data_IF_199731127953
#
_entry.id   IF_199731127953
#
_cell.length_a   1.000
_cell.length_b   1.000
_cell.length_c   1.000
_cell.angle_alpha   90.00
_cell.angle_beta   90.00
_cell.angle_gamma   90.00
#
_symmetry.space_group_name_H-M   'P 1'
#
loop_
_entity.id
_entity.type
_entity.pdbx_description
1 polymer ?
#
# COMPACT_ATOMS: atom_id res chain seq x y z
N UNK A 1 48.54 -9.35 26.28
CA UNK A 1 49.01 -10.50 25.12
C UNK A 1 48.03 -10.16 24.15
N UNK A 2 48.67 -9.33 22.74
CA UNK A 2 49.45 -9.30 22.17
C UNK A 2 49.64 -10.82 20.96
N UNK A 3 49.49 -10.72 19.50
CA UNK A 3 50.23 -10.40 18.70
C UNK A 3 49.69 -9.61 17.48
N UNK A 4 50.07 -8.52 16.71
CA UNK A 4 49.69 -7.85 15.63
C UNK A 4 50.96 -8.41 14.33
N UNK A 5 50.62 -8.74 13.67
CA UNK A 5 51.82 -8.56 12.27
C UNK A 5 51.21 -8.73 10.87
N UNK A 6 51.12 -8.03 9.82
CA UNK A 6 52.00 -7.01 8.93
C UNK A 6 52.08 -8.12 7.34
N UNK A 7 51.52 -7.59 6.90
CA UNK A 7 52.75 -7.67 5.39
C UNK A 7 52.04 -7.30 4.00
N UNK A 8 52.02 -5.60 3.74
CA UNK A 8 52.77 -5.78 2.64
C UNK A 8 52.41 -5.85 1.39
N UNK A 9 51.79 -5.38 0.25
CA UNK A 9 52.60 -4.17 -0.52
C UNK A 9 52.97 -4.78 -1.75
N UNK A 10 52.92 -4.16 -2.83
CA UNK A 10 53.60 -3.77 -4.32
C UNK A 10 52.70 -3.60 -5.32
N UNK A 11 52.70 -2.58 -6.06
CA UNK A 11 52.96 -1.91 -6.99
C UNK A 11 53.77 -2.02 -8.44
N UNK A 12 52.94 -1.42 -9.37
CA UNK A 12 53.96 -1.36 -10.75
C UNK A 12 52.58 -0.88 -11.66
N UNK A 13 52.29 0.02 -12.16
CA UNK A 13 53.39 0.94 -13.02
C UNK A 13 53.38 0.48 -14.59
N UNK A 14 52.91 1.86 -15.18
CA UNK A 14 53.59 2.05 -16.07
C UNK A 14 52.41 1.50 -17.73
N UNK A 15 52.20 2.07 -19.28
CA UNK A 15 52.14 3.75 -19.82
C UNK A 15 52.05 3.66 -20.94
N UNK A 16 52.07 5.13 -21.33
CA UNK A 16 51.68 5.68 -22.75
C UNK A 16 50.41 5.40 -23.48
N UNK A 17 49.74 6.52 -23.87
CA UNK A 17 50.16 7.33 -24.70
C UNK A 17 51.04 7.74 -25.89
N UNK A 18 50.19 8.27 -26.83
CA UNK A 18 50.86 9.14 -28.10
C UNK A 18 49.46 8.94 -28.71
N UNK A 19 48.73 10.89 -29.27
CA UNK A 19 49.21 11.45 -30.34
C UNK A 19 48.17 11.39 -32.09
N UNK A 20 47.60 11.78 -31.94
CA UNK A 20 47.69 13.18 -33.40
C UNK A 20 48.34 12.72 -34.06
N UNK A 21 47.53 13.51 -35.65
CA UNK A 21 46.90 14.49 -36.27
C UNK A 21 46.65 14.84 -37.31
N UNK A 22 45.94 15.67 -38.07
CA UNK A 22 46.42 15.43 -39.45
C UNK A 22 45.74 14.98 -40.72
N UNK A 23 45.50 16.18 -42.00
CA UNK A 23 44.89 17.23 -41.90
C UNK A 23 44.87 17.33 -43.97
N UNK A 24 43.58 17.96 -43.82
CA UNK A 24 43.26 18.72 -45.21
C UNK A 24 43.37 17.93 -45.94
N UNK A 25 42.65 18.26 -47.45
CA UNK A 25 42.03 19.79 -48.71
C UNK A 25 41.29 18.92 -49.56
N UNK A 26 40.18 19.34 -49.96
CA UNK A 26 39.86 18.91 -51.52
C UNK A 26 38.35 19.34 -51.83
N UNK A 27 38.61 20.32 -52.69
CA UNK A 27 37.69 21.22 -53.17
C UNK A 27 36.52 20.84 -53.88
N UNK A 28 35.53 21.50 -53.33
CA UNK A 28 34.43 22.33 -55.12
C UNK A 28 34.42 21.33 -56.42
N UNK A 29 33.02 20.71 -56.37
CA UNK A 29 32.05 21.11 -57.25
C UNK A 29 30.74 20.25 -57.01
N UNK A 30 29.09 20.96 -57.83
CA UNK A 30 27.97 20.85 -57.83
C UNK A 30 27.30 21.10 -56.36
N UNK A 31 27.32 22.11 -55.88
CA UNK A 31 26.01 22.77 -55.19
C UNK A 31 24.73 23.90 -56.76
N UNK A 32 24.11 22.89 -56.89
CA UNK A 32 22.66 23.38 -57.78
C UNK A 32 21.98 22.51 -58.51
N UNK A 33 21.83 21.77 -57.06
CA UNK A 33 19.85 20.99 -57.89
C UNK A 33 19.61 19.88 -56.56
N UNK A 34 20.07 20.09 -55.30
CA UNK A 34 20.36 18.98 -53.89
C UNK A 34 19.03 19.62 -52.58
N UNK A 35 18.91 20.87 -53.33
CA UNK A 35 18.46 21.75 -52.04
C UNK A 35 16.80 21.67 -51.83
N UNK A 36 16.23 21.12 -52.91
CA UNK A 36 14.75 21.13 -52.97
C UNK A 36 14.12 19.53 -52.29
N UNK A 37 14.69 18.48 -52.81
CA UNK A 37 14.79 17.12 -52.26
C UNK A 37 14.79 16.49 -50.82
N UNK A 38 15.97 17.40 -50.00
CA UNK A 38 16.65 17.33 -48.63
C UNK A 38 15.56 18.16 -48.00
N UNK A 39 14.58 19.29 -48.36
CA UNK A 39 13.70 19.96 -47.42
C UNK A 39 12.81 19.36 -46.93
N UNK A 40 12.03 18.32 -47.97
CA UNK A 40 11.12 17.43 -48.26
C UNK A 40 10.99 16.34 -47.16
N UNK A 41 12.73 15.45 -47.58
CA UNK A 41 12.62 14.07 -46.71
C UNK A 41 12.78 14.71 -44.90
N UNK A 42 13.58 15.72 -44.92
CA UNK A 42 13.33 16.19 -43.38
C UNK A 42 11.74 16.63 -42.98
N UNK A 43 11.14 17.29 -43.48
CA UNK A 43 9.65 17.55 -43.12
C UNK A 43 8.88 15.98 -43.40
N UNK A 44 8.87 15.32 -44.08
CA UNK A 44 8.52 13.68 -44.01
C UNK A 44 9.17 13.41 -42.40
N UNK A 45 10.32 13.18 -42.04
CA UNK A 45 10.91 12.44 -41.26
C UNK A 45 10.43 13.49 -39.69
N UNK A 46 10.54 14.40 -39.56
CA UNK A 46 9.85 15.22 -39.19
C UNK A 46 8.42 15.02 -38.29
N UNK A 47 7.50 14.71 -39.79
CA UNK A 47 6.44 14.82 -39.23
C UNK A 47 5.49 13.13 -38.81
N UNK A 48 6.62 12.13 -39.61
CA UNK A 48 6.74 10.68 -38.89
C UNK A 48 6.83 10.75 -37.37
N UNK A 49 8.20 11.29 -36.96
CA UNK A 49 8.74 11.25 -35.79
C UNK A 49 7.92 11.85 -34.66
N UNK A 50 7.29 13.10 -35.22
CA UNK A 50 6.04 13.56 -34.36
C UNK A 50 4.53 12.72 -34.03
N UNK A 51 4.54 12.07 -35.43
CA UNK A 51 3.12 11.05 -35.33
C UNK A 51 3.31 10.03 -34.41
N UNK A 52 4.52 9.33 -34.15
CA UNK A 52 5.09 8.16 -33.76
C UNK A 52 5.22 9.02 -31.86
N UNK A 53 5.57 9.92 -31.56
CA UNK A 53 5.33 10.43 -30.32
C UNK A 53 4.25 10.88 -29.90
N UNK A 54 3.39 11.10 -30.59
CA UNK A 54 1.64 11.55 -30.27
C UNK A 54 1.10 10.33 -30.44
N UNK A 55 1.67 9.33 -30.95
CA UNK A 55 0.61 8.00 -30.80
C UNK A 55 1.14 7.39 -29.52
N UNK A 56 2.55 7.60 -29.42
CA UNK A 56 3.20 6.73 -28.08
C UNK A 56 2.42 7.53 -26.77
N UNK A 57 2.21 8.73 -26.73
CA UNK A 57 1.98 10.08 -25.97
C UNK A 57 -0.07 9.55 -25.64
N UNK A 58 -0.82 9.03 -26.86
CA UNK A 58 -1.81 8.27 -26.85
C UNK A 58 -2.32 7.05 -26.33
N UNK A 59 -1.38 6.40 -26.45
CA UNK A 59 -1.66 5.23 -25.46
C UNK A 59 -0.95 4.94 -24.65
N UNK A 60 -0.18 5.43 -23.89
CA UNK A 60 0.22 6.11 -22.33
C UNK A 60 -0.61 6.47 -21.96
N UNK A 61 -1.51 7.60 -22.27
CA UNK A 61 -3.13 8.45 -22.19
C UNK A 61 -4.29 7.30 -21.95
N UNK A 62 -3.91 6.34 -23.08
CA UNK A 62 -5.23 5.51 -22.48
C UNK A 62 -4.91 4.09 -21.48
N UNK A 63 -3.93 3.80 -21.06
CA UNK A 63 -3.27 3.00 -19.91
C UNK A 63 -3.10 3.90 -18.67
N UNK A 64 -3.38 5.56 -18.69
CA UNK A 64 -3.27 5.66 -17.44
C UNK A 64 -4.93 5.59 -16.71
N UNK A 65 -4.80 5.29 -15.49
CA UNK A 65 -5.61 5.17 -14.26
C UNK A 65 -6.41 6.68 -14.45
N UNK A 66 -7.55 6.41 -14.25
CA UNK A 66 -9.02 7.43 -14.63
C UNK A 66 -8.39 8.37 -13.35
N UNK A 67 -9.60 9.31 -13.15
CA UNK A 67 -8.86 10.36 -11.76
C UNK A 67 -9.48 9.83 -10.43
N UNK A 68 -10.60 9.32 -10.65
CA UNK A 68 -11.03 8.54 -9.50
C UNK A 68 -10.13 7.43 -8.92
N UNK A 69 -9.27 6.93 -9.84
CA UNK A 69 -8.50 6.01 -8.95
C UNK A 69 -7.21 6.53 -8.89
N UNK A 70 -6.63 7.52 -9.49
CA UNK A 70 -5.71 8.31 -9.18
C UNK A 70 -5.84 8.79 -7.92
N UNK A 71 -6.91 9.84 -7.60
CA UNK A 71 -7.24 10.05 -6.10
C UNK A 71 -7.57 9.51 -5.09
N UNK A 72 -8.09 7.85 -5.16
CA UNK A 72 -8.09 7.37 -4.27
C UNK A 72 -7.11 6.28 -3.76
N UNK A 73 -5.99 6.21 -5.00
CA UNK A 73 -4.86 5.39 -4.80
C UNK A 73 -4.00 6.46 -4.02
N UNK A 74 -3.48 7.88 -4.27
CA UNK A 74 -2.76 8.76 -3.37
C UNK A 74 -3.10 9.11 -2.28
N UNK A 75 -5.17 9.06 -1.98
CA UNK A 75 -5.16 9.50 -0.62
C UNK A 75 -5.06 8.10 0.30
N UNK A 76 -5.45 6.69 -0.24
CA UNK A 76 -4.80 5.64 0.60
C UNK A 76 -3.23 6.07 0.92
N UNK A 77 -2.26 5.84 0.16
CA UNK A 77 -1.24 5.84 0.84
C UNK A 77 -0.55 7.39 1.53
N UNK A 78 -1.35 8.36 1.01
CA UNK A 78 -1.28 9.62 2.48
C UNK A 78 -1.96 8.82 3.78
N UNK A 79 -3.00 8.96 3.76
CA UNK A 79 -3.57 8.82 4.85
C UNK A 79 -3.22 7.24 5.69
N UNK A 80 -2.49 5.75 5.15
CA UNK A 80 -2.44 5.09 6.00
C UNK A 80 -0.81 5.68 6.24
N UNK A 81 0.05 6.63 5.24
CA UNK A 81 1.16 6.98 6.13
C UNK A 81 1.59 7.55 6.93
N UNK A 82 0.06 8.77 6.68
CA UNK A 82 0.94 10.29 7.32
C UNK A 82 -0.57 10.48 8.72
N UNK A 83 -1.35 9.96 8.25
CA UNK A 83 -2.66 10.30 8.96
C UNK A 83 -3.86 11.04 8.10
N UNK A 84 -5.06 11.05 8.16
CA UNK A 84 -6.13 11.79 7.63
C UNK A 84 -6.12 13.06 7.84
N UNK A 85 -6.38 13.55 9.02
CA UNK A 85 -6.57 14.72 9.81
C UNK A 85 -5.61 15.50 9.02
N UNK A 86 -4.31 15.73 9.14
CA UNK A 86 -3.36 16.23 8.97
C UNK A 86 -3.01 16.13 7.01
N UNK A 87 -3.46 15.50 6.56
CA UNK A 87 -3.29 15.39 5.16
C UNK A 87 -4.70 16.51 4.28
N UNK A 88 -4.24 17.85 3.90
CA UNK A 88 -5.23 18.51 3.33
C UNK A 88 -5.52 18.03 1.85
N UNK A 89 -6.39 18.81 1.21
CA UNK A 89 -6.93 18.02 0.28
C UNK A 89 -5.85 18.67 -0.85
N UNK A 90 -5.31 19.24 -1.06
CA UNK A 90 -4.72 20.69 -1.93
C UNK A 90 -3.11 19.02 -2.24
N UNK A 91 -2.86 18.57 -1.01
CA UNK A 91 -1.43 17.63 -1.08
C UNK A 91 -2.10 16.50 -2.08
N UNK A 92 -3.33 15.53 -1.81
CA UNK A 92 -3.96 14.93 -2.79
C UNK A 92 -4.00 15.22 -4.40
N UNK A 93 -4.98 16.26 -4.41
CA UNK A 93 -4.86 16.97 -5.49
C UNK A 93 -3.66 16.88 -6.51
N UNK A 94 -2.62 17.37 -5.79
CA UNK A 94 -1.06 17.33 -6.63
C UNK A 94 -0.74 16.09 -6.50
N UNK A 95 -0.42 15.25 -5.27
CA UNK A 95 0.22 13.79 -5.46
C UNK A 95 -0.64 13.16 -7.16
N UNK A 96 -2.13 12.98 -6.44
CA UNK A 96 -2.86 12.45 -7.84
C UNK A 96 -2.87 12.76 -9.60
N UNK A 97 -2.21 14.05 -9.63
CA UNK A 97 -2.40 14.94 -10.46
C UNK A 97 -3.71 14.72 -11.15
N UNK A 98 -4.64 15.45 -10.42
CA UNK A 98 -6.02 15.52 -10.35
C UNK A 98 -6.52 17.15 -10.36
N UNK A 99 -7.39 17.70 -10.88
CA UNK A 99 -8.06 18.67 -10.79
C UNK A 99 -9.08 19.08 -9.52
N UNK A 100 -8.94 19.62 -8.94
CA UNK A 100 -10.23 19.98 -7.59
C UNK A 100 -11.45 20.01 -8.04
N UNK A 101 -11.55 20.26 -9.36
CA UNK A 101 -13.06 19.95 -9.33
C UNK A 101 -13.73 18.87 -9.45
N UNK A 102 -12.67 18.00 -10.09
CA UNK A 102 -12.84 16.41 -9.98
C UNK A 102 -12.71 15.47 -9.00
N UNK A 103 -12.25 15.84 -7.69
CA UNK A 103 -12.33 15.40 -6.41
C UNK A 103 -13.78 16.23 -5.97
N UNK A 104 -14.30 16.81 -6.16
CA UNK A 104 -15.82 17.28 -5.34
C UNK A 104 -16.66 16.45 -6.09
N UNK A 105 -15.98 16.45 -7.55
CA UNK A 105 -17.77 15.79 -8.78
C UNK A 105 -17.48 14.35 -8.24
N UNK A 106 -16.61 13.67 -7.99
CA UNK A 106 -16.35 12.30 -7.80
C UNK A 106 -16.53 11.66 -6.75
N UNK A 107 -16.35 12.34 -5.51
CA UNK A 107 -16.38 12.27 -3.79
C UNK A 107 -17.45 12.93 -3.10
N UNK A 108 -17.55 14.48 -3.93
CA UNK A 108 -18.44 15.25 -3.09
C UNK A 108 -17.55 15.82 -2.19
N UNK A 109 -16.76 15.41 -1.26
CA UNK A 109 -16.25 15.54 -0.26
C UNK A 109 -14.57 15.13 0.17
N UNK A 110 -13.93 15.49 0.77
CA UNK A 110 -12.64 14.86 1.49
C UNK A 110 -12.75 13.81 2.27
N UNK A 111 -14.20 13.81 2.93
CA UNK A 111 -14.43 12.74 4.50
C UNK A 111 -15.14 11.80 3.62
N UNK A 112 -16.08 11.81 2.50
CA UNK A 112 -15.93 10.76 1.27
C UNK A 112 -14.98 9.94 0.57
N UNK A 113 -14.20 10.96 0.28
CA UNK A 113 -12.93 10.03 -0.01
C UNK A 113 -12.13 9.16 0.51
N UNK A 114 -12.24 9.46 2.14
CA UNK A 114 -11.65 8.67 3.61
C UNK A 114 -12.84 7.62 3.71
N UNK A 115 -14.26 7.65 3.12
CA UNK A 115 -14.82 6.63 3.78
C UNK A 115 -14.80 5.61 2.43
N UNK A 116 -14.38 6.50 1.14
CA UNK A 116 -14.21 5.19 0.10
C UNK A 116 -12.61 4.53 0.15
N UNK A 117 -11.67 5.24 0.73
CA UNK A 117 -10.39 4.70 1.10
C UNK A 117 -10.53 3.68 2.14
N UNK A 118 -11.32 3.63 3.38
CA UNK A 118 -11.63 2.81 4.06
C UNK A 118 -12.29 1.30 3.79
N UNK A 119 -13.09 1.97 3.04
CA UNK A 119 -14.34 0.17 2.24
C UNK A 119 -13.22 0.06 1.11
N UNK A 120 -12.28 0.31 0.30
CA UNK A 120 -11.31 -0.40 -0.58
C UNK A 120 -10.00 -1.17 0.51
N UNK A 121 -9.73 -0.27 1.82
CA UNK A 121 -9.40 -1.30 2.32
C UNK A 121 -9.71 -2.95 3.36
N UNK A 122 -11.20 -2.25 3.87
CA UNK A 122 -12.09 -3.24 4.11
C UNK A 122 -12.31 -4.46 3.09
N UNK A 123 -12.23 -4.40 2.24
CA UNK A 123 -12.51 -5.04 1.11
C UNK A 123 -11.02 -6.00 1.05
N UNK A 124 -10.35 -5.18 0.81
CA UNK A 124 -8.70 -5.91 0.35
C UNK A 124 -8.35 -6.43 1.86
N UNK A 125 -8.76 -6.31 2.98
CA UNK A 125 -8.39 -7.28 4.12
C UNK A 125 -9.07 -8.22 4.59
N UNK A 126 -10.54 -8.15 3.84
CA UNK A 126 -11.19 -9.82 3.90
C UNK A 126 -10.88 -10.36 2.46
N UNK A 127 -10.22 -9.69 1.67
CA UNK A 127 -9.64 -11.06 0.63
C UNK A 127 -8.69 -11.27 0.76
N UNK A 128 -7.23 -10.72 1.54
CA UNK A 128 -6.10 -11.29 1.74
C UNK A 128 -6.68 -12.42 3.22
N UNK A 129 -8.18 -12.19 4.15
CA UNK A 129 -8.23 -13.16 5.09
C UNK A 129 -8.42 -14.34 4.40
N UNK A 130 -9.78 -14.05 3.63
CA UNK A 130 -10.07 -15.23 2.95
C UNK A 130 -9.09 -16.61 2.31
N UNK A 131 -8.22 -15.74 1.50
CA UNK A 131 -6.56 -16.13 1.21
C UNK A 131 -6.72 -16.82 1.88
N UNK A 132 -5.92 -16.46 2.88
CA UNK A 132 -5.27 -17.04 4.04
C UNK A 132 -5.99 -18.33 4.71
N UNK A 133 -7.36 -17.95 4.73
CA UNK A 133 -7.87 -18.43 5.88
C UNK A 133 -8.81 -19.87 5.18
N UNK A 134 -9.14 -19.69 3.97
CA UNK A 134 -10.27 -20.36 3.37
C UNK A 134 -9.42 -21.86 3.19
N UNK A 135 -8.11 -22.24 2.60
CA UNK A 135 -7.60 -23.16 2.47
C UNK A 135 -6.78 -24.13 4.26
N UNK A 136 -7.62 -23.40 5.12
CA UNK A 136 -7.23 -24.12 6.26
C UNK A 136 -8.46 -24.68 6.95
N UNK A 137 -8.07 -26.46 7.35
CA UNK A 137 -8.84 -27.60 7.77
C UNK A 137 -10.29 -27.07 8.75
N UNK A 138 -9.33 -26.60 10.07
CA UNK A 138 -10.03 -26.12 11.14
C UNK A 138 -10.65 -24.70 11.46
N UNK A 139 -11.76 -24.76 11.84
CA UNK A 139 -12.77 -23.11 12.53
C UNK A 139 -11.44 -22.63 12.85
N UNK A 140 -10.61 -23.13 13.96
CA UNK A 140 -9.14 -22.58 14.84
C UNK A 140 -8.42 -21.91 14.07
N UNK A 141 -7.98 -22.61 13.11
CA UNK A 141 -6.53 -22.63 12.38
C UNK A 141 -7.08 -21.53 10.92
N UNK A 142 -8.82 -20.79 10.74
CA UNK A 142 -9.06 -19.80 10.74
C UNK A 142 -8.90 -18.48 11.22
N UNK A 143 -9.57 -19.06 12.25
CA UNK A 143 -9.48 -17.89 13.47
C UNK A 143 -8.12 -17.22 13.61
N UNK A 144 -6.90 -17.99 13.68
CA UNK A 144 -5.34 -17.92 13.99
C UNK A 144 -5.15 -16.84 12.52
N UNK A 145 -5.90 -17.16 11.54
CA UNK A 145 -5.30 -16.43 10.06
C UNK A 145 -5.67 -15.26 10.22
N UNK A 146 -6.64 -14.38 11.21
CA UNK A 146 -6.64 -13.14 11.58
C UNK A 146 -4.98 -12.68 12.25
N UNK A 147 -4.64 -13.38 13.10
CA UNK A 147 -3.11 -13.25 13.90
C UNK A 147 -2.62 -12.86 12.92
N UNK A 148 -2.22 -14.52 11.74
CA UNK A 148 -1.13 -14.57 10.81
C UNK A 148 -1.18 -13.23 9.96
N UNK A 149 -1.75 -12.97 9.22
CA UNK A 149 -2.52 -11.84 8.81
C UNK A 149 -1.67 -10.44 9.12
N UNK A 150 -1.99 -9.98 10.46
CA UNK A 150 -1.62 -8.98 10.89
C UNK A 150 0.03 -9.00 11.16
N UNK A 151 0.56 -10.43 11.69
CA UNK A 151 2.16 -10.11 11.66
C UNK A 151 2.97 -10.20 10.17
N UNK A 152 2.50 -10.91 9.15
CA UNK A 152 2.86 -10.75 8.13
C UNK A 152 2.42 -9.18 7.31
N UNK A 153 1.74 -8.07 8.01
CA UNK A 153 1.25 -7.09 6.94
C UNK A 153 2.21 -6.03 8.10
N UNK A 154 1.96 -6.17 9.49
CA UNK A 154 2.97 -4.93 9.91
C UNK A 154 4.03 -4.00 9.84
N UNK A 155 5.34 -5.71 9.15
CA UNK A 155 6.65 -5.19 8.55
C UNK A 155 6.48 -3.86 7.36
N UNK A 156 5.60 -4.55 6.59
CA UNK A 156 5.08 -3.23 4.93
C UNK A 156 4.53 -2.19 5.97
N UNK A 157 4.13 -2.27 6.55
CA UNK A 157 2.85 -0.96 7.06
C UNK A 157 3.72 -0.01 8.21
N UNK A 158 5.20 -1.02 8.20
CA UNK A 158 6.04 -0.11 9.39
C UNK A 158 5.75 -0.12 10.59
N UNK A 159 4.96 -0.74 11.08
CA UNK A 159 4.22 -0.88 12.48
C UNK A 159 3.42 0.39 12.84
N UNK A 160 2.81 0.48 12.02
CA UNK A 160 1.60 1.55 12.22
C UNK A 160 0.46 1.13 12.86
N UNK A 161 0.40 -0.29 13.06
CA UNK A 161 -0.79 -0.72 13.88
C UNK A 161 -2.18 -0.90 12.60
N UNK A 162 -3.32 -1.10 12.77
CA UNK A 162 -4.58 -0.97 12.55
C UNK A 162 -4.90 0.27 11.34
N UNK A 163 -4.95 0.18 10.42
CA UNK A 163 -5.82 1.40 9.81
C UNK A 163 -7.07 2.17 10.02
N UNK A 164 -7.47 0.85 10.54
CA UNK A 164 -9.24 1.48 11.47
C UNK A 164 -9.65 1.60 12.36
N UNK A 165 -8.40 1.46 13.57
CA UNK A 165 -8.08 1.97 14.84
C UNK A 165 -7.63 3.28 14.59
N UNK A 166 -6.47 3.42 13.99
CA UNK A 166 -5.97 4.52 13.60
C UNK A 166 -7.22 5.58 12.91
N UNK A 167 -8.05 5.46 12.13
CA UNK A 167 -8.66 6.04 11.64
C UNK A 167 -10.20 6.45 12.93
N UNK A 168 -10.73 5.34 13.46
CA UNK A 168 -11.34 6.31 14.19
C UNK A 168 -10.64 6.89 15.82
N UNK A 169 -9.66 6.92 15.44
CA UNK A 169 -8.73 7.46 16.64
C UNK A 169 -8.75 8.96 16.49
N UNK A 170 -8.64 9.54 15.13
CA UNK A 170 -8.54 10.92 14.16
C UNK A 170 -10.43 11.27 14.61
N UNK A 171 -11.00 10.24 14.98
CA UNK A 171 -12.45 11.03 14.82
C UNK A 171 -13.08 10.20 16.16
N UNK A 172 -12.63 10.61 17.29
CA UNK A 172 -13.18 10.60 18.72
C UNK A 172 -14.35 10.96 18.76
N UNK A 173 -14.64 12.12 18.50
CA UNK A 173 -16.28 12.67 18.65
C UNK A 173 -16.77 13.16 16.98
N UNK A 174 -17.20 12.32 16.23
CA UNK A 174 -17.57 13.01 14.96
C UNK A 174 -18.63 13.61 15.20
N UNK A 175 -18.77 15.06 14.80
CA UNK A 175 -19.75 16.10 14.89
C UNK A 175 -20.61 16.54 12.89
N UNK A 176 -20.52 15.98 12.41
CA UNK A 176 -21.12 15.81 11.19
C UNK A 176 -21.36 14.44 10.59
N UNK A 177 -22.46 14.29 9.86
CA UNK A 177 -22.81 12.42 9.23
C UNK A 177 -21.56 12.25 8.30
N UNK A 178 -20.82 12.74 7.63
CA UNK A 178 -19.51 12.50 7.35
C UNK A 178 -18.34 12.22 8.33
N UNK A 179 -18.32 12.80 9.35
CA UNK A 179 -17.21 12.41 10.44
C UNK A 179 -18.06 10.39 11.14
N UNK A 180 -19.11 10.78 11.18
CA UNK A 180 -19.58 9.77 11.95
C UNK A 180 -20.05 8.43 10.40
N UNK A 181 -19.82 8.78 9.42
CA UNK A 181 -19.85 7.53 8.40
C UNK A 181 -17.83 7.03 8.21
N UNK A 182 -17.01 8.15 8.42
CA UNK A 182 -15.97 7.73 8.77
C UNK A 182 -15.86 6.30 9.73
N UNK A 183 -16.16 6.87 10.91
CA UNK A 183 -15.91 5.92 12.21
C UNK A 183 -16.50 4.84 12.07
N UNK A 184 -18.69 4.56 10.80
CA UNK A 184 -18.72 3.80 10.69
C UNK A 184 -18.10 2.55 10.18
N UNK A 185 -17.49 2.94 9.10
CA UNK A 185 -16.57 1.92 7.80
C UNK A 185 -15.27 1.63 8.69
N UNK A 186 -14.69 2.27 9.74
CA UNK A 186 -13.88 1.84 10.74
C UNK A 186 -14.54 0.38 11.46
N UNK A 187 -15.52 1.07 11.84
CA UNK A 187 -16.47 -0.42 12.54
C UNK A 187 -16.85 -1.24 11.84
N UNK A 188 -16.99 -1.53 10.98
CA UNK A 188 -17.31 -1.84 10.24
C UNK A 188 -16.80 -3.21 9.70
N UNK A 189 -15.39 -2.78 9.48
CA UNK A 189 -14.23 -3.87 9.60
C UNK A 189 -14.30 -4.76 10.70
N UNK A 190 -14.25 -3.85 11.77
CA UNK A 190 -13.92 -4.45 13.28
C UNK A 190 -14.53 -5.18 13.60
N UNK A 191 -16.08 -4.79 13.14
CA UNK A 191 -17.73 -5.58 13.28
C UNK A 191 -17.60 -7.08 12.46
N UNK A 192 -17.17 -7.24 11.29
CA UNK A 192 -16.56 -8.15 10.69
C UNK A 192 -15.66 -9.27 11.22
N UNK A 193 -15.06 -8.92 11.42
CA UNK A 193 -13.96 -9.62 12.31
C UNK A 193 -14.51 -10.69 13.04
N UNK A 194 -14.97 -9.68 14.67
CA UNK A 194 -15.63 -10.79 15.47
C UNK A 194 -16.62 -11.34 15.03
N UNK A 195 -17.79 -11.21 14.71
CA UNK A 195 -18.57 -11.66 13.82
C UNK A 195 -18.54 -12.76 13.10
N UNK A 196 -17.16 -13.03 11.87
CA UNK A 196 -16.56 -14.08 11.48
C UNK A 196 -15.66 -15.24 12.56
N UNK A 197 -15.02 -14.75 13.62
CA UNK A 197 -14.66 -15.08 14.53
C UNK A 197 -16.03 -15.68 15.45
N UNK A 198 -16.88 -15.25 16.11
CA UNK A 198 -17.90 -15.70 16.20
C UNK A 198 -18.88 -17.17 15.85
N UNK A 199 -18.94 -16.99 14.49
CA UNK A 199 -19.46 -18.20 13.64
C UNK A 199 -18.22 -19.22 13.44
N UNK A 200 -17.13 -18.56 13.55
CA UNK A 200 -16.10 -19.76 13.21
C UNK A 200 -16.29 -20.92 14.32
N UNK A 201 -16.30 -19.92 16.16
CA UNK A 201 -16.52 -20.74 16.78
C UNK A 201 -18.05 -21.21 17.21
N UNK A 202 -18.64 -20.86 16.66
CA UNK A 202 -20.20 -21.00 16.82
C UNK A 202 -20.23 -22.97 16.39
N UNK A 203 -19.95 -22.87 14.81
CA UNK A 203 -19.37 -23.89 13.87
C UNK A 203 -18.98 -25.40 14.84
N UNK A 204 -17.71 -24.70 15.65
CA UNK A 204 -16.76 -25.38 16.40
C UNK A 204 -17.69 -26.12 17.78
N UNK A 205 -17.58 -25.30 18.28
CA UNK A 205 -18.66 -25.51 19.72
C UNK A 205 -20.22 -25.99 19.73
N UNK A 206 -21.26 -25.73 18.67
CA UNK A 206 -22.16 -25.80 18.57
C UNK A 206 -23.01 -25.18 19.29
N UNK A 207 -22.77 -23.75 19.57
CA UNK A 207 -23.62 -22.74 20.42
C UNK A 207 -22.73 -21.34 20.41
N UNK A 208 -23.38 -20.08 20.42
CA UNK A 208 -23.13 -19.06 19.73
C UNK A 208 -21.90 -18.33 21.08
N UNK A 209 -21.05 -17.90 20.68
CA UNK A 209 -19.39 -17.97 21.19
C UNK A 209 -19.18 -16.70 21.41
N UNK A 210 -20.19 -15.30 21.12
CA UNK A 210 -19.87 -14.30 21.15
C UNK A 210 -18.85 -13.31 22.30
N UNK A 211 -18.88 -14.01 23.32
CA UNK A 211 -18.12 -13.21 24.07
C UNK A 211 -16.33 -13.85 24.34
N UNK A 212 -16.62 -15.38 23.35
CA UNK A 212 -14.75 -15.89 23.20
C UNK A 212 -14.67 -14.90 21.85
N UNK A 213 -15.46 -14.93 21.07
CA UNK A 213 -15.15 -13.75 19.59
C UNK A 213 -14.55 -12.52 20.54
N UNK A 214 -15.09 -11.47 21.20
CA UNK A 214 -14.76 -10.26 22.55
C UNK A 214 -13.04 -10.47 22.55
N UNK A 215 -13.10 -11.72 23.63
CA UNK A 215 -11.29 -11.56 23.83
C UNK A 215 -10.63 -11.65 23.49
N UNK A 216 -10.87 -12.61 21.99
CA UNK A 216 -9.90 -12.85 20.86
C UNK A 216 -9.70 -11.17 20.05
N UNK A 217 -10.70 -10.98 19.80
CA UNK A 217 -10.43 -9.52 19.81
C UNK A 217 -9.70 -8.32 20.48
N UNK A 218 -9.70 -8.31 21.40
CA UNK A 218 -9.06 -7.49 22.76
C UNK A 218 -7.90 -8.24 22.72
N UNK A 219 -7.14 -9.45 22.19
CA UNK A 219 -5.79 -10.21 21.61
C UNK A 219 -5.51 -9.66 20.78
N UNK A 220 -6.34 -9.37 19.87
CA UNK A 220 -5.72 -9.20 18.50
C UNK A 220 -5.96 -7.35 18.60
N UNK A 221 -6.20 -6.38 19.14
CA UNK A 221 -6.60 -5.16 19.39
C UNK A 221 -4.94 -4.81 20.29
N UNK A 222 -4.76 -5.39 21.49
CA UNK A 222 -3.45 -5.23 22.24
C UNK A 222 -2.32 -5.99 21.90
N UNK A 223 -2.27 -6.83 20.40
CA UNK A 223 -0.92 -7.33 19.87
C UNK A 223 -0.90 -5.76 18.75
N UNK A 224 -1.95 -5.30 17.89
CA UNK A 224 -1.59 -4.44 17.29
C UNK A 224 -1.22 -3.18 17.32
N UNK A 225 -1.57 -2.59 18.86
CA UNK A 225 -1.17 -1.76 19.48
C UNK A 225 0.24 -1.63 19.85
N UNK A 226 0.38 -3.05 20.80
CA UNK A 226 1.71 -3.42 21.26
C UNK A 226 3.12 -3.25 20.08
N UNK A 227 1.98 -3.95 18.79
CA UNK A 227 3.48 -4.59 17.27
C UNK A 227 3.39 -2.43 17.68
N UNK A 228 2.80 -1.60 17.31
CA UNK A 228 2.76 -0.45 16.90
C UNK A 228 4.18 0.08 17.91
N UNK A 229 3.97 0.32 19.13
CA UNK A 229 4.77 0.55 20.05
C UNK A 229 5.96 0.22 20.49
N UNK A 230 6.49 -0.87 19.79
CA UNK A 230 7.48 -1.82 20.05
C UNK A 230 8.38 -1.79 18.79
N UNK A 231 7.48 -1.83 17.97
CA UNK A 231 7.83 -1.75 16.30
C UNK A 231 8.24 -2.80 15.45
N UNK A 232 8.07 -3.99 16.44
CA UNK A 232 8.17 -5.46 15.95
C UNK A 232 6.77 -6.47 16.02
N UNK A 233 7.07 -7.72 15.64
CA UNK A 233 6.03 -8.55 15.26
C UNK A 233 5.55 -9.18 16.97
N UNK A 234 6.48 -8.26 17.81
CA UNK A 234 6.50 -9.76 18.66
C UNK A 234 5.18 -9.95 19.95
N UNK A 235 4.57 -8.48 20.24
CA UNK A 235 3.20 -8.25 21.33
C UNK A 235 1.85 -9.31 19.73
N UNK A 236 2.19 -9.24 18.61
CA UNK A 236 1.07 -9.49 18.13
C UNK A 236 1.30 -11.24 17.85
N UNK A 237 2.61 -12.05 18.18
CA UNK A 237 2.73 -13.22 18.17
C UNK A 237 2.80 -13.56 19.38
N UNK A 238 3.08 -12.90 20.34
CA UNK A 238 1.90 -13.18 21.86
C UNK A 238 0.65 -13.39 21.86
N UNK A 239 -0.07 -12.40 21.35
CA UNK A 239 -1.49 -12.20 21.49
C UNK A 239 -1.98 -13.62 20.38
N UNK A 240 -1.17 -14.04 19.66
CA UNK A 240 -1.68 -15.18 18.76
C UNK A 240 -1.62 -16.19 19.80
N UNK A 241 -0.64 -16.95 20.43
CA UNK A 241 -0.34 -17.66 21.48
C UNK A 241 -1.18 -17.65 22.62
N UNK A 242 -1.66 -16.78 23.09
CA UNK A 242 -2.72 -16.64 23.93
C UNK A 242 -4.02 -16.69 23.02
N UNK A 243 -4.55 -16.51 21.89
CA UNK A 243 -5.30 -16.99 21.21
C UNK A 243 -5.62 -18.65 21.31
N UNK A 244 -4.29 -19.28 20.46
CA UNK A 244 -4.37 -20.59 20.87
C UNK A 244 -4.56 -21.50 21.99
N UNK A 245 -3.94 -20.80 22.89
CA UNK A 245 -4.27 -21.05 24.41
C UNK A 245 -5.88 -20.96 24.70
N UNK A 246 -6.61 -20.24 24.71
CA UNK A 246 -7.97 -19.76 25.30
C UNK A 246 -8.78 -20.73 24.20
N UNK A 247 -7.95 -20.72 22.65
CA UNK A 247 -9.12 -21.82 21.72
C UNK A 247 -8.86 -23.46 22.15
N UNK A 248 -7.69 -23.61 22.71
CA UNK A 248 -7.23 -25.34 23.53
C UNK A 248 -8.81 -25.30 25.16
N UNK A 249 -9.27 -24.51 25.56
CA UNK A 249 -10.09 -24.45 26.47
C UNK A 249 -11.01 -24.57 26.42
N UNK A 250 -12.05 -26.00 26.60
CA UNK A 250 -13.22 -25.26 26.14
C UNK A 250 -13.60 -24.84 27.00
N UNK A 251 -15.19 -23.59 26.59
CA UNK A 251 -15.48 -22.96 27.58
C UNK A 251 -16.36 -23.90 28.61
N UNK A 252 -16.26 -22.99 29.72
CA UNK A 252 -16.53 -23.98 30.96
C UNK A 252 -18.01 -24.05 30.88
N UNK A 253 -19.24 -24.73 30.84
CA UNK A 253 -20.52 -24.75 29.90
C UNK A 253 -20.99 -24.56 31.67
N UNK A 254 -21.31 -23.08 32.02
CA UNK A 254 -22.51 -22.72 33.03
C UNK A 254 -23.61 -22.92 32.50
N UNK A 255 -24.21 -24.49 32.68
CA UNK A 255 -25.49 -24.58 32.97
C UNK A 255 -26.05 -23.54 33.72
N UNK A 256 -27.01 -22.67 33.48
CA UNK A 256 -27.65 -21.90 34.30
C UNK A 256 -29.24 -22.68 34.11
#
# INVERSE_FOLDING_TARGET
>A
MATADDKSRESGSAATSDSSAGARDGASSKKTSAKTATKTTKKTVKKTAKKATKQAARSGRRNRPGPRQRLLASATNLFTTQGIRVIGIDRILRDADVAKASLYSLFGSKDNLVVAYLRELDQKWRDDWHALADPRESPEDRIIAFFDLCIQQEPDNNFRGSHFQNAASEYPRPETDSEQRIRDAAMDYRRWCRDTMAELLTERFGYASQTLADQLMVFMDGGLSGAKMSRNTVPLETARGLAKQLLLTAPMSYNI
#
